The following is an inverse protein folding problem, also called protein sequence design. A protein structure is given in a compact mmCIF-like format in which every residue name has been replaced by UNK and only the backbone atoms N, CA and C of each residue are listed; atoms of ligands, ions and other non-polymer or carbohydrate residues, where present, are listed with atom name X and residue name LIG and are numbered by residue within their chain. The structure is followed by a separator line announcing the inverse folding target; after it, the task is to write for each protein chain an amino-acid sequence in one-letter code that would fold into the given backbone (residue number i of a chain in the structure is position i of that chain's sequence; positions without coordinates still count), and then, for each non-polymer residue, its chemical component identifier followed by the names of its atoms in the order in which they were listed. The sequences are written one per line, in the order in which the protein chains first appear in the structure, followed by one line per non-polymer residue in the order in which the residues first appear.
data_IF_654040237097
#
_entry.id   IF_654040237097
#
_cell.length_a   1.000
_cell.length_b   1.000
_cell.length_c   1.000
_cell.angle_alpha   90.00
_cell.angle_beta   90.00
_cell.angle_gamma   90.00
#
_symmetry.space_group_name_H-M   'P 1'
#
loop_
_entity.id
_entity.type
_entity.pdbx_description
1 polymer ?
2 non-polymer ?
3 non-polymer ?
4 non-polymer ?
5 water ?
#
# COMPACT_ATOMS: atom_id res chain seq x y z
N UNK A 20 -0.03 -29.35 -11.67
CA UNK A 20 0.51 -28.09 -12.16
C UNK A 20 -0.49 -27.37 -13.06
N UNK A 21 -0.44 -26.02 -13.08
CA UNK A 21 -1.33 -25.21 -13.90
C UNK A 21 -0.59 -24.18 -14.77
N UNK A 22 -1.23 -23.78 -15.87
CA UNK A 22 -0.72 -22.82 -16.85
C UNK A 22 -1.84 -21.83 -17.26
N UNK A 23 -1.49 -20.69 -17.91
CA UNK A 23 -2.47 -19.69 -18.37
C UNK A 23 -1.99 -18.88 -19.58
N UNK A 24 -2.96 -18.37 -20.36
CA UNK A 24 -2.72 -17.58 -21.58
C UNK A 24 -3.24 -16.15 -21.41
N UNK A 25 -2.38 -15.16 -21.72
CA UNK A 25 -2.74 -13.75 -21.63
C UNK A 25 -2.32 -13.07 -22.92
N UNK A 26 -3.32 -12.65 -23.71
CA UNK A 26 -3.14 -12.01 -25.03
C UNK A 26 -2.19 -12.86 -25.91
N UNK A 27 -2.46 -14.15 -25.97
CA UNK A 27 -1.71 -15.13 -26.76
C UNK A 27 -0.35 -15.57 -26.23
N UNK A 28 0.01 -15.17 -25.01
CA UNK A 28 1.29 -15.54 -24.38
C UNK A 28 1.04 -16.51 -23.22
N UNK A 29 1.79 -17.63 -23.19
CA UNK A 29 1.63 -18.69 -22.19
C UNK A 29 2.58 -18.47 -20.99
N UNK A 30 2.04 -18.72 -19.78
CA UNK A 30 2.75 -18.59 -18.51
C UNK A 30 2.47 -19.81 -17.65
N UNK A 31 3.51 -20.35 -16.98
CA UNK A 31 3.34 -21.47 -16.06
C UNK A 31 3.39 -20.96 -14.63
N UNK A 32 2.44 -21.39 -13.80
CA UNK A 32 2.32 -20.96 -12.40
C UNK A 32 3.36 -21.66 -11.54
N UNK A 33 4.18 -20.87 -10.80
CA UNK A 33 5.15 -21.45 -9.88
C UNK A 33 4.51 -21.60 -8.50
N UNK A 34 3.86 -20.53 -8.00
CA UNK A 34 3.19 -20.51 -6.70
C UNK A 34 2.16 -19.38 -6.62
N UNK A 35 1.27 -19.45 -5.62
CA UNK A 35 0.27 -18.44 -5.35
C UNK A 35 0.85 -17.50 -4.28
N UNK A 36 0.98 -16.22 -4.64
CA UNK A 36 1.54 -15.17 -3.77
C UNK A 36 0.48 -14.74 -2.75
N UNK A 37 -0.69 -14.40 -3.27
CA UNK A 37 -1.80 -13.88 -2.48
C UNK A 37 -3.14 -14.16 -3.09
N UNK A 38 -4.18 -13.85 -2.32
CA UNK A 38 -5.59 -14.03 -2.69
C UNK A 38 -6.43 -13.16 -1.79
N UNK A 39 -7.63 -12.86 -2.27
CA UNK A 39 -8.60 -12.04 -1.55
C UNK A 39 -9.87 -11.90 -2.35
N UNK A 40 -10.94 -12.51 -1.86
CA UNK A 40 -12.24 -12.50 -2.50
C UNK A 40 -12.25 -13.34 -3.76
N UNK A 41 -12.46 -12.79 -4.89
CA UNK A 41 -12.50 -13.47 -6.19
C UNK A 41 -11.16 -13.33 -6.94
N UNK A 42 -10.16 -12.70 -6.26
CA UNK A 42 -8.83 -12.45 -6.80
C UNK A 42 -7.74 -13.35 -6.23
N UNK A 43 -6.71 -13.63 -7.06
CA UNK A 43 -5.49 -14.40 -6.74
C UNK A 43 -4.31 -13.77 -7.47
N UNK A 44 -3.12 -13.76 -6.87
CA UNK A 44 -1.90 -13.29 -7.52
C UNK A 44 -0.95 -14.48 -7.55
N UNK A 45 -0.42 -14.79 -8.73
CA UNK A 45 0.49 -15.89 -8.92
C UNK A 45 1.84 -15.42 -9.34
N UNK A 46 2.88 -16.15 -8.90
CA UNK A 46 4.25 -15.98 -9.37
C UNK A 46 4.30 -16.93 -10.56
N UNK A 47 4.67 -16.41 -11.73
CA UNK A 47 4.67 -17.17 -12.99
C UNK A 47 5.97 -17.01 -13.76
N UNK A 48 6.14 -17.84 -14.79
CA UNK A 48 7.25 -17.78 -15.74
C UNK A 48 6.69 -17.80 -17.15
N UNK A 49 7.22 -16.93 -18.02
CA UNK A 49 6.87 -16.92 -19.44
C UNK A 49 7.69 -18.03 -20.15
N UNK A 50 7.65 -18.11 -21.49
CA UNK A 50 8.39 -19.13 -22.26
C UNK A 50 9.91 -19.02 -22.10
N UNK A 51 10.43 -17.77 -21.93
CA UNK A 51 11.85 -17.44 -21.77
C UNK A 51 12.36 -17.67 -20.33
N UNK A 52 11.49 -18.21 -19.45
CA UNK A 52 11.75 -18.49 -18.03
C UNK A 52 11.99 -17.18 -17.24
N UNK A 53 11.31 -16.11 -17.66
CA UNK A 53 11.34 -14.81 -16.98
C UNK A 53 10.18 -14.73 -16.01
N UNK A 54 10.44 -14.20 -14.81
CA UNK A 54 9.47 -14.11 -13.72
C UNK A 54 8.54 -12.88 -13.83
N UNK A 55 7.25 -13.09 -13.49
CA UNK A 55 6.20 -12.08 -13.46
C UNK A 55 5.22 -12.45 -12.37
N UNK A 56 4.34 -11.52 -12.04
CA UNK A 56 3.22 -11.74 -11.15
C UNK A 56 1.95 -11.55 -12.00
N UNK A 57 1.01 -12.49 -11.95
CA UNK A 57 -0.26 -12.36 -12.65
C UNK A 57 -1.38 -12.30 -11.63
N UNK A 58 -2.16 -11.22 -11.67
CA UNK A 58 -3.35 -11.11 -10.86
C UNK A 58 -4.51 -11.62 -11.73
N UNK A 59 -5.23 -12.60 -11.18
CA UNK A 59 -6.38 -13.23 -11.76
C UNK A 59 -7.60 -12.81 -10.95
N UNK A 60 -8.62 -12.31 -11.64
CA UNK A 60 -9.89 -11.95 -11.03
C UNK A 60 -10.96 -12.80 -11.67
N UNK A 61 -11.70 -13.57 -10.86
CA UNK A 61 -12.81 -14.39 -11.34
C UNK A 61 -14.03 -13.46 -11.25
N UNK A 62 -14.66 -13.14 -12.40
CA UNK A 62 -15.79 -12.21 -12.42
C UNK A 62 -17.18 -12.87 -12.48
N UNK A 63 -17.24 -14.21 -12.43
CA UNK A 63 -18.48 -14.99 -12.56
C UNK A 63 -19.63 -14.54 -11.63
N UNK A 64 -19.34 -14.26 -10.35
CA UNK A 64 -20.38 -13.85 -9.38
C UNK A 64 -20.33 -12.33 -8.99
N UNK A 65 -19.43 -11.55 -9.63
CA UNK A 65 -19.23 -10.11 -9.36
C UNK A 65 -20.39 -9.20 -9.75
N UNK A 66 -20.74 -8.29 -8.83
CA UNK A 66 -21.79 -7.27 -9.01
C UNK A 66 -21.23 -6.08 -9.80
N UNK A 67 -22.11 -5.21 -10.33
CA UNK A 67 -21.71 -4.05 -11.13
C UNK A 67 -20.80 -3.04 -10.41
N UNK A 68 -20.90 -2.94 -9.06
CA UNK A 68 -20.04 -2.06 -8.25
C UNK A 68 -18.64 -2.69 -8.13
N UNK A 69 -18.57 -4.03 -7.93
CA UNK A 69 -17.33 -4.80 -7.82
C UNK A 69 -16.62 -4.79 -9.20
N UNK A 70 -17.40 -4.88 -10.28
CA UNK A 70 -16.91 -4.89 -11.66
C UNK A 70 -16.28 -3.58 -11.99
N UNK A 71 -16.98 -2.46 -11.69
CA UNK A 71 -16.52 -1.10 -11.95
C UNK A 71 -15.26 -0.78 -11.14
N UNK A 72 -15.11 -1.33 -9.91
CA UNK A 72 -13.91 -1.13 -9.07
C UNK A 72 -12.68 -1.79 -9.73
N UNK A 73 -12.85 -3.01 -10.30
CA UNK A 73 -11.78 -3.69 -11.02
C UNK A 73 -11.43 -2.98 -12.34
N UNK A 74 -12.47 -2.42 -13.05
CA UNK A 74 -12.29 -1.66 -14.30
C UNK A 74 -11.52 -0.34 -14.02
N UNK A 75 -11.90 0.37 -12.95
CA UNK A 75 -11.30 1.64 -12.54
C UNK A 75 -9.83 1.48 -12.09
N UNK A 76 -9.52 0.40 -11.37
CA UNK A 76 -8.17 0.04 -10.90
C UNK A 76 -7.24 -0.19 -12.13
N UNK A 77 -7.70 -1.01 -13.12
CA UNK A 77 -6.96 -1.28 -14.35
C UNK A 77 -6.71 0.01 -15.15
N UNK A 78 -7.76 0.84 -15.37
CA UNK A 78 -7.63 2.09 -16.12
C UNK A 78 -6.59 3.04 -15.46
N UNK A 79 -6.66 3.19 -14.12
CA UNK A 79 -5.72 4.05 -13.39
C UNK A 79 -4.31 3.50 -13.39
N UNK A 80 -4.14 2.17 -13.18
CA UNK A 80 -2.83 1.54 -13.21
C UNK A 80 -2.16 1.74 -14.57
N UNK A 81 -2.90 1.51 -15.66
CA UNK A 81 -2.40 1.70 -17.01
C UNK A 81 -2.08 3.16 -17.34
N UNK A 82 -2.97 4.09 -16.96
CA UNK A 82 -2.77 5.51 -17.21
C UNK A 82 -1.51 6.03 -16.50
N UNK A 83 -1.32 5.62 -15.25
CA UNK A 83 -0.24 6.13 -14.41
C UNK A 83 1.14 5.48 -14.66
N UNK A 84 1.25 4.51 -15.60
CA UNK A 84 2.50 3.84 -16.00
C UNK A 84 3.60 4.85 -16.40
N UNK A 85 3.23 5.82 -17.25
CA UNK A 85 4.07 6.88 -17.82
C UNK A 85 4.42 8.04 -16.86
N UNK A 86 3.67 8.19 -15.75
CA UNK A 86 3.81 9.32 -14.84
C UNK A 86 4.81 9.10 -13.70
N UNK A 87 5.05 7.83 -13.31
CA UNK A 87 6.03 7.52 -12.26
C UNK A 87 6.51 6.10 -12.38
N UNK A 88 7.80 5.87 -12.09
CA UNK A 88 8.40 4.55 -12.03
C UNK A 88 8.25 3.99 -10.59
N UNK A 89 7.53 4.71 -9.70
CA UNK A 89 7.25 4.28 -8.32
C UNK A 89 5.86 3.67 -8.24
N UNK A 90 5.33 3.35 -9.40
CA UNK A 90 4.07 2.65 -9.58
C UNK A 90 4.44 1.32 -10.27
N UNK A 91 3.88 0.21 -9.79
CA UNK A 91 4.14 -1.13 -10.34
C UNK A 91 3.90 -1.16 -11.86
N UNK A 92 4.78 -1.87 -12.58
CA UNK A 92 4.68 -2.06 -14.02
C UNK A 92 3.53 -3.01 -14.34
N UNK A 93 2.67 -2.61 -15.28
CA UNK A 93 1.59 -3.43 -15.79
C UNK A 93 1.96 -3.64 -17.25
N UNK A 94 2.41 -4.84 -17.59
CA UNK A 94 2.90 -5.15 -18.92
C UNK A 94 1.79 -5.37 -19.91
N UNK A 95 0.74 -6.06 -19.47
CA UNK A 95 -0.39 -6.44 -20.29
C UNK A 95 -1.56 -6.88 -19.41
N UNK A 96 -2.75 -6.94 -20.02
CA UNK A 96 -3.95 -7.38 -19.34
C UNK A 96 -4.95 -7.96 -20.33
N UNK A 97 -5.80 -8.86 -19.83
CA UNK A 97 -6.90 -9.46 -20.59
C UNK A 97 -8.16 -9.31 -19.74
N UNK A 98 -9.23 -8.83 -20.37
CA UNK A 98 -10.51 -8.66 -19.66
C UNK A 98 -11.68 -9.17 -20.50
N UNK A 99 -12.48 -10.06 -19.91
CA UNK A 99 -13.69 -10.63 -20.52
C UNK A 99 -14.79 -10.50 -19.47
N UNK A 100 -15.97 -11.05 -19.75
CA UNK A 100 -17.09 -11.11 -18.82
C UNK A 100 -16.83 -12.14 -17.70
N UNK A 101 -15.91 -13.08 -17.95
CA UNK A 101 -15.64 -14.16 -17.01
C UNK A 101 -14.42 -13.91 -16.10
N UNK A 102 -13.40 -13.17 -16.58
CA UNK A 102 -12.16 -12.93 -15.83
C UNK A 102 -11.39 -11.73 -16.26
N UNK A 103 -10.36 -11.44 -15.46
CA UNK A 103 -9.34 -10.44 -15.69
C UNK A 103 -7.98 -11.12 -15.43
N UNK A 104 -7.00 -10.89 -16.30
CA UNK A 104 -5.60 -11.29 -16.09
C UNK A 104 -4.78 -10.01 -16.18
N UNK A 105 -3.94 -9.73 -15.20
CA UNK A 105 -3.06 -8.57 -15.25
C UNK A 105 -1.63 -9.09 -15.10
N UNK A 106 -0.78 -8.82 -16.10
CA UNK A 106 0.63 -9.25 -16.08
C UNK A 106 1.46 -8.09 -15.51
N UNK A 107 2.08 -8.32 -14.37
CA UNK A 107 2.83 -7.28 -13.67
C UNK A 107 4.22 -7.73 -13.37
N UNK A 108 5.07 -6.80 -12.90
CA UNK A 108 6.40 -7.22 -12.46
C UNK A 108 6.21 -7.95 -11.11
N UNK A 109 7.04 -8.95 -10.87
CA UNK A 109 6.93 -9.77 -9.68
C UNK A 109 7.50 -9.10 -8.42
N UNK A 110 8.65 -8.46 -8.55
CA UNK A 110 9.33 -7.84 -7.41
C UNK A 110 9.98 -8.88 -6.52
N UNK A 111 10.56 -8.45 -5.39
CA UNK A 111 11.28 -9.33 -4.46
C UNK A 111 10.44 -9.76 -3.26
N UNK A 112 9.70 -8.78 -2.65
CA UNK A 112 8.88 -8.96 -1.46
C UNK A 112 8.02 -7.71 -1.24
N UNK A 113 6.82 -7.85 -0.65
CA UNK A 113 6.02 -6.68 -0.31
C UNK A 113 6.61 -6.06 0.98
N UNK A 114 6.38 -4.76 1.20
CA UNK A 114 6.92 -4.05 2.35
C UNK A 114 6.44 -4.62 3.70
N UNK A 115 5.21 -5.18 3.77
CA UNK A 115 4.72 -5.76 5.04
C UNK A 115 5.51 -6.99 5.46
N UNK A 116 5.74 -7.94 4.52
CA UNK A 116 6.51 -9.15 4.78
C UNK A 116 7.96 -8.81 5.10
N UNK A 117 8.50 -7.75 4.43
CA UNK A 117 9.86 -7.28 4.66
C UNK A 117 10.02 -6.71 6.07
N UNK A 118 9.08 -5.83 6.51
CA UNK A 118 9.09 -5.23 7.84
C UNK A 118 8.93 -6.24 8.98
N UNK A 119 8.15 -7.32 8.76
CA UNK A 119 7.94 -8.37 9.76
C UNK A 119 9.20 -9.23 9.96
N UNK A 120 10.04 -9.35 8.90
CA UNK A 120 11.27 -10.14 8.94
C UNK A 120 12.48 -9.33 9.44
N UNK A 121 12.52 -8.03 9.14
CA UNK A 121 13.61 -7.14 9.50
C UNK A 121 13.65 -6.79 10.99
N UNK A 122 14.84 -6.92 11.59
CA UNK A 122 15.08 -6.58 13.00
C UNK A 122 15.40 -5.08 13.07
N UNK A 123 16.47 -4.65 12.37
CA UNK A 123 16.91 -3.26 12.30
C UNK A 123 16.94 -2.76 10.86
N UNK A 124 16.47 -1.53 10.66
CA UNK A 124 16.42 -0.87 9.36
C UNK A 124 17.45 0.28 9.30
N UNK A 125 18.30 0.27 8.26
CA UNK A 125 19.34 1.26 7.99
C UNK A 125 18.68 2.66 7.79
N UNK A 126 19.16 3.73 8.46
CA UNK A 126 18.54 5.06 8.26
C UNK A 126 18.46 5.50 6.80
N UNK A 127 19.48 5.11 5.99
CA UNK A 127 19.55 5.41 4.55
C UNK A 127 18.49 4.64 3.76
N UNK A 128 18.20 3.39 4.15
CA UNK A 128 17.19 2.58 3.47
C UNK A 128 15.78 3.07 3.80
N UNK A 129 15.53 3.43 5.09
CA UNK A 129 14.27 3.99 5.58
C UNK A 129 13.97 5.30 4.85
N UNK A 130 14.99 6.17 4.66
CA UNK A 130 14.85 7.46 3.98
C UNK A 130 14.53 7.26 2.51
N UNK A 131 15.26 6.33 1.85
CA UNK A 131 15.09 5.99 0.44
C UNK A 131 13.68 5.42 0.19
N UNK A 132 13.19 4.56 1.11
CA UNK A 132 11.85 3.96 1.04
C UNK A 132 10.79 5.04 1.23
N UNK A 133 11.03 5.98 2.17
CA UNK A 133 10.14 7.11 2.43
C UNK A 133 9.96 7.97 1.16
N UNK A 134 11.07 8.31 0.47
CA UNK A 134 11.04 9.11 -0.75
C UNK A 134 10.22 8.43 -1.83
N UNK A 135 10.41 7.10 -2.02
CA UNK A 135 9.68 6.31 -3.03
C UNK A 135 8.20 6.36 -2.78
N UNK A 136 7.78 6.18 -1.52
CA UNK A 136 6.38 6.19 -1.13
C UNK A 136 5.75 7.55 -1.37
N UNK A 137 6.48 8.66 -1.00
CA UNK A 137 5.96 10.03 -1.20
C UNK A 137 5.72 10.27 -2.67
N UNK A 138 6.69 9.91 -3.51
CA UNK A 138 6.58 10.08 -4.96
C UNK A 138 5.37 9.30 -5.54
N UNK A 139 5.22 8.01 -5.17
CA UNK A 139 4.07 7.18 -5.63
C UNK A 139 2.73 7.82 -5.23
N UNK A 140 2.57 8.19 -3.94
CA UNK A 140 1.36 8.79 -3.40
C UNK A 140 1.10 10.17 -4.01
N UNK A 141 2.18 10.95 -4.24
CA UNK A 141 2.07 12.26 -4.85
C UNK A 141 1.50 12.12 -6.26
N UNK A 142 1.99 11.13 -7.03
CA UNK A 142 1.54 10.88 -8.41
C UNK A 142 0.03 10.58 -8.47
N UNK A 143 -0.45 9.73 -7.55
CA UNK A 143 -1.88 9.35 -7.57
C UNK A 143 -2.74 10.55 -7.19
N UNK A 144 -2.30 11.37 -6.20
CA UNK A 144 -2.99 12.59 -5.74
C UNK A 144 -3.12 13.59 -6.87
N UNK A 145 -2.09 13.68 -7.72
CA UNK A 145 -2.09 14.58 -8.89
C UNK A 145 -3.13 14.16 -9.92
N UNK A 146 -3.52 12.87 -9.92
CA UNK A 146 -4.56 12.38 -10.84
C UNK A 146 -5.93 12.23 -10.14
N UNK A 147 -6.09 12.91 -9.01
CA UNK A 147 -7.33 12.91 -8.23
C UNK A 147 -7.68 11.63 -7.50
N UNK A 148 -6.69 10.77 -7.24
CA UNK A 148 -6.92 9.53 -6.50
C UNK A 148 -6.42 9.72 -5.07
N UNK A 149 -7.23 9.32 -4.08
CA UNK A 149 -6.83 9.26 -2.68
C UNK A 149 -6.94 7.77 -2.37
N UNK A 150 -5.86 7.12 -1.89
CA UNK A 150 -5.89 5.68 -1.59
C UNK A 150 -6.87 5.40 -0.43
N UNK A 151 -6.71 6.13 0.69
CA UNK A 151 -7.47 6.12 1.97
C UNK A 151 -7.27 4.83 2.83
N UNK A 152 -6.63 3.78 2.27
CA UNK A 152 -6.37 2.54 3.00
C UNK A 152 -4.89 2.10 2.86
N UNK A 153 -3.95 3.05 2.93
CA UNK A 153 -2.53 2.69 2.77
C UNK A 153 -2.02 1.90 3.94
N UNK A 154 -1.27 0.83 3.63
CA UNK A 154 -0.66 -0.14 4.53
C UNK A 154 0.66 -0.52 3.88
N UNK A 155 1.62 -1.13 4.63
CA UNK A 155 2.86 -1.60 3.96
C UNK A 155 2.62 -2.63 2.85
N UNK A 156 1.55 -3.50 2.94
CA UNK A 156 1.21 -4.51 1.93
C UNK A 156 0.87 -3.91 0.55
N UNK A 157 0.59 -2.59 0.48
CA UNK A 157 0.29 -1.88 -0.77
C UNK A 157 1.56 -1.52 -1.54
N UNK A 158 2.73 -1.74 -0.92
CA UNK A 158 4.02 -1.41 -1.53
C UNK A 158 4.85 -2.67 -1.82
N UNK A 159 5.49 -2.70 -2.99
CA UNK A 159 6.34 -3.78 -3.45
C UNK A 159 7.80 -3.33 -3.51
N UNK A 160 8.73 -4.13 -2.95
CA UNK A 160 10.17 -3.87 -3.07
C UNK A 160 10.63 -4.56 -4.38
N UNK A 161 11.11 -3.76 -5.33
CA UNK A 161 11.64 -4.17 -6.63
C UNK A 161 13.08 -3.67 -6.70
N UNK A 162 14.07 -4.57 -6.53
CA UNK A 162 15.50 -4.26 -6.55
C UNK A 162 15.86 -3.00 -5.72
N UNK A 163 15.49 -3.03 -4.44
CA UNK A 163 15.73 -1.94 -3.49
C UNK A 163 14.90 -0.69 -3.64
N UNK A 164 13.89 -0.70 -4.53
CA UNK A 164 13.00 0.44 -4.79
C UNK A 164 11.55 0.06 -4.45
N UNK A 165 10.81 0.97 -3.75
CA UNK A 165 9.41 0.74 -3.42
C UNK A 165 8.49 1.20 -4.53
N UNK A 166 7.50 0.38 -4.85
CA UNK A 166 6.49 0.69 -5.85
C UNK A 166 5.14 0.44 -5.30
N UNK A 167 4.22 1.40 -5.53
CA UNK A 167 2.84 1.26 -5.13
C UNK A 167 2.20 0.22 -6.07
N UNK A 168 1.52 -0.77 -5.48
CA UNK A 168 0.90 -1.89 -6.21
C UNK A 168 -0.52 -1.56 -6.63
N UNK A 169 -1.30 -1.00 -5.71
CA UNK A 169 -2.71 -0.76 -6.02
C UNK A 169 -3.17 0.63 -5.55
N UNK A 170 -4.37 1.04 -5.95
CA UNK A 170 -4.84 2.39 -5.62
C UNK A 170 -5.98 2.42 -4.59
N UNK A 171 -6.20 1.30 -3.92
CA UNK A 171 -7.23 1.15 -2.90
C UNK A 171 -8.64 1.14 -3.46
N UNK A 172 -8.79 1.04 -4.80
CA UNK A 172 -10.08 1.07 -5.53
C UNK A 172 -10.73 -0.34 -5.51
N UNK A 173 -9.95 -1.40 -5.80
CA UNK A 173 -10.44 -2.79 -5.78
C UNK A 173 -10.15 -3.43 -4.41
N UNK A 174 -10.77 -4.60 -4.15
CA UNK A 174 -10.62 -5.37 -2.90
C UNK A 174 -9.15 -5.72 -2.61
N UNK A 175 -8.77 -5.67 -1.33
CA UNK A 175 -7.41 -5.95 -0.87
C UNK A 175 -7.19 -7.44 -0.72
N UNK A 176 -5.98 -7.92 -1.05
CA UNK A 176 -5.60 -9.34 -0.94
C UNK A 176 -4.59 -9.51 0.18
N UNK A 177 -4.58 -10.69 0.79
CA UNK A 177 -3.63 -11.03 1.85
C UNK A 177 -2.63 -12.07 1.29
N UNK A 178 -1.37 -12.16 1.81
CA UNK A 178 -0.43 -13.15 1.25
C UNK A 178 -0.84 -14.56 1.64
N UNK A 179 -0.59 -15.52 0.75
CA UNK A 179 -0.98 -16.90 1.05
C UNK A 179 0.09 -17.67 1.77
N UNK A 180 -0.35 -18.76 2.42
CA UNK A 180 0.48 -19.68 3.17
C UNK A 180 0.23 -21.10 2.68
N UNK A 181 1.23 -21.98 2.85
CA UNK A 181 1.15 -23.39 2.44
C UNK A 181 0.68 -24.27 3.62
N UNK A 182 0.44 -23.67 4.80
CA UNK A 182 -0.09 -24.38 5.97
C UNK A 182 -1.60 -24.13 6.09
N UNK A 183 -2.30 -24.97 6.89
CA UNK A 183 -3.74 -24.82 7.15
C UNK A 183 -3.95 -23.60 8.06
N UNK A 184 -4.71 -22.61 7.56
CA UNK A 184 -5.00 -21.34 8.24
C UNK A 184 -5.99 -21.51 9.42
N UNK A 185 -5.73 -20.76 10.52
CA UNK A 185 -6.54 -20.68 11.72
C UNK A 185 -6.86 -19.19 11.94
N UNK A 186 -8.11 -18.79 11.61
CA UNK A 186 -8.66 -17.42 11.66
C UNK A 186 -7.93 -16.47 10.71
N UNK A 189 -7.87 -11.71 8.03
CA UNK A 189 -8.18 -10.50 8.79
C UNK A 189 -7.25 -9.34 8.41
N UNK A 190 -7.84 -8.14 8.32
CA UNK A 190 -7.11 -6.92 7.97
C UNK A 190 -6.45 -6.24 9.15
N UNK A 191 -5.92 -5.02 8.92
CA UNK A 191 -5.23 -4.19 9.91
C UNK A 191 -5.99 -2.86 10.08
N UNK A 192 -5.99 -2.30 11.30
CA UNK A 192 -6.66 -1.02 11.63
C UNK A 192 -5.59 0.02 12.02
N UNK A 193 -4.33 -0.42 12.15
CA UNK A 193 -3.21 0.38 12.63
C UNK A 193 -2.85 1.61 11.79
N UNK A 194 -3.27 1.67 10.50
CA UNK A 194 -2.94 2.79 9.59
C UNK A 194 -4.13 3.67 9.26
N UNK A 195 -5.29 3.36 9.84
CA UNK A 195 -6.54 4.08 9.62
C UNK A 195 -6.50 5.54 10.15
N UNK A 196 -6.76 6.54 9.26
CA UNK A 196 -6.78 7.95 9.69
C UNK A 196 -7.88 8.26 10.71
N UNK A 197 -7.67 9.25 11.62
CA UNK A 197 -8.71 9.55 12.62
C UNK A 197 -10.03 10.03 12.02
N UNK A 198 -9.97 10.69 10.85
CA UNK A 198 -11.14 11.21 10.15
C UNK A 198 -11.92 10.13 9.41
N UNK A 199 -11.28 8.98 9.08
CA UNK A 199 -11.94 7.85 8.41
C UNK A 199 -12.93 7.21 9.39
N UNK A 200 -12.58 7.25 10.69
CA UNK A 200 -13.37 6.77 11.82
C UNK A 200 -14.54 7.74 12.08
N UNK A 201 -14.24 9.06 12.16
CA UNK A 201 -15.22 10.13 12.40
C UNK A 201 -16.24 10.29 11.26
N UNK A 202 -15.84 9.95 10.00
CA UNK A 202 -16.68 10.04 8.80
C UNK A 202 -17.87 9.06 8.80
N UNK A 203 -17.71 7.90 9.44
CA UNK A 203 -18.71 6.82 9.47
C UNK A 203 -20.07 7.21 10.06
N UNK A 204 -20.10 8.07 11.10
CA UNK A 204 -21.36 8.52 11.70
C UNK A 204 -22.12 9.49 10.79
N UNK A 205 -21.38 10.40 10.11
CA UNK A 205 -21.94 11.40 9.20
C UNK A 205 -22.15 10.81 7.81
N UNK A 213 -21.09 15.95 3.49
CA UNK A 213 -19.65 16.25 3.52
C UNK A 213 -18.81 15.02 3.16
N UNK A 214 -17.83 15.22 2.28
CA UNK A 214 -16.93 14.16 1.84
C UNK A 214 -16.03 13.61 2.95
N UNK A 215 -15.49 14.50 3.78
CA UNK A 215 -14.56 14.12 4.84
C UNK A 215 -13.16 13.76 4.32
N UNK A 216 -13.09 12.79 3.41
CA UNK A 216 -11.82 12.30 2.88
C UNK A 216 -11.05 13.32 2.05
N UNK A 217 -9.72 13.30 2.17
CA UNK A 217 -8.85 14.22 1.44
C UNK A 217 -7.45 13.60 1.27
N UNK A 218 -6.56 14.19 0.42
CA UNK A 218 -5.18 13.68 0.35
C UNK A 218 -4.46 13.52 1.70
N UNK A 219 -4.84 14.33 2.72
CA UNK A 219 -4.29 14.29 4.09
C UNK A 219 -4.47 12.94 4.80
N UNK A 220 -5.53 12.17 4.45
CA UNK A 220 -5.77 10.82 5.00
C UNK A 220 -4.61 9.87 4.62
N UNK A 221 -4.04 10.01 3.39
CA UNK A 221 -2.88 9.23 2.96
C UNK A 221 -1.60 9.62 3.70
N UNK A 222 -1.48 10.91 4.11
CA UNK A 222 -0.34 11.42 4.87
C UNK A 222 -0.28 10.72 6.22
N UNK A 223 -1.45 10.58 6.91
CA UNK A 223 -1.53 9.91 8.20
C UNK A 223 -1.05 8.44 8.07
N UNK A 224 -1.57 7.70 7.08
CA UNK A 224 -1.21 6.31 6.83
C UNK A 224 0.27 6.14 6.49
N UNK A 225 0.81 7.06 5.67
CA UNK A 225 2.25 7.08 5.34
C UNK A 225 3.04 7.30 6.62
N UNK A 226 2.55 8.19 7.50
CA UNK A 226 3.14 8.51 8.79
C UNK A 226 3.25 7.30 9.71
N UNK A 227 2.19 6.45 9.75
CA UNK A 227 2.12 5.20 10.53
C UNK A 227 3.17 4.18 10.02
N UNK A 228 3.38 4.12 8.69
CA UNK A 228 4.36 3.25 8.04
C UNK A 228 5.77 3.68 8.41
N UNK A 229 6.06 4.98 8.30
CA UNK A 229 7.35 5.55 8.68
C UNK A 229 7.61 5.43 10.20
N UNK A 230 6.54 5.55 11.04
CA UNK A 230 6.62 5.38 12.50
C UNK A 230 7.08 3.94 12.80
N UNK A 231 6.48 2.94 12.09
CA UNK A 231 6.82 1.52 12.14
C UNK A 231 8.29 1.32 11.74
N UNK A 232 8.75 1.98 10.67
CA UNK A 232 10.14 1.90 10.20
C UNK A 232 11.13 2.60 11.16
N UNK A 233 10.64 3.43 12.10
CA UNK A 233 11.50 4.17 13.02
C UNK A 233 11.55 3.53 14.41
N UNK A 234 10.37 3.19 14.97
CA UNK A 234 10.25 2.65 16.31
C UNK A 234 9.99 1.14 16.41
N UNK A 235 9.83 0.46 15.27
CA UNK A 235 9.61 -0.99 15.21
C UNK A 235 8.20 -1.44 15.50
N UNK A 236 7.26 -0.49 15.66
CA UNK A 236 5.84 -0.74 15.92
C UNK A 236 4.97 0.39 15.37
N UNK A 237 3.67 0.13 15.14
CA UNK A 237 2.76 1.18 14.66
C UNK A 237 2.32 2.04 15.86
N UNK A 238 1.84 3.30 15.68
CA UNK A 238 1.57 4.16 16.85
C UNK A 238 0.64 3.58 17.93
N UNK A 239 -0.24 2.63 17.58
CA UNK A 239 -1.19 2.00 18.50
C UNK A 239 -1.15 0.46 18.44
N UNK A 240 0.02 -0.12 18.08
CA UNK A 240 0.25 -1.57 17.99
C UNK A 240 0.04 -2.30 19.33
N UNK A 241 0.39 -1.63 20.45
CA UNK A 241 0.26 -2.13 21.82
C UNK A 241 -1.18 -2.45 22.21
N UNK A 242 -2.15 -1.63 21.74
CA UNK A 242 -3.58 -1.81 22.03
C UNK A 242 -4.15 -2.98 21.20
N UNK A 243 -4.22 -4.16 21.83
CA UNK A 243 -4.71 -5.41 21.23
C UNK A 243 -6.21 -5.32 20.91
N UNK A 244 -7.02 -4.78 21.85
CA UNK A 244 -8.46 -4.60 21.70
C UNK A 244 -8.77 -3.57 20.62
N UNK A 245 -9.71 -3.91 19.73
CA UNK A 245 -10.11 -3.12 18.57
C UNK A 245 -10.89 -1.84 18.87
N UNK A 246 -11.92 -1.89 19.74
CA UNK A 246 -12.71 -0.70 20.08
C UNK A 246 -11.86 0.33 20.85
N UNK A 247 -10.92 -0.17 21.69
CA UNK A 247 -10.00 0.66 22.48
C UNK A 247 -8.93 1.29 21.56
N UNK A 248 -8.55 0.60 20.46
CA UNK A 248 -7.57 1.10 19.48
C UNK A 248 -8.17 2.26 18.68
N UNK A 249 -9.41 2.07 18.15
CA UNK A 249 -10.17 3.06 17.38
C UNK A 249 -10.42 4.32 18.18
N UNK A 250 -10.68 4.16 19.50
CA UNK A 250 -10.91 5.24 20.45
C UNK A 250 -9.63 6.07 20.58
N UNK A 251 -8.48 5.39 20.81
CA UNK A 251 -7.15 5.98 20.96
C UNK A 251 -6.70 6.79 19.73
N UNK A 252 -7.04 6.32 18.49
CA UNK A 252 -6.71 6.99 17.22
C UNK A 252 -7.43 8.36 17.12
N UNK A 253 -8.70 8.41 17.55
CA UNK A 253 -9.53 9.61 17.48
C UNK A 253 -9.39 10.55 18.70
N UNK A 254 -8.95 10.03 19.86
CA UNK A 254 -8.83 10.81 21.11
C UNK A 254 -7.66 11.82 21.11
N UNK A 255 -7.97 13.15 21.19
CA UNK A 255 -6.89 14.16 21.23
C UNK A 255 -6.04 14.10 22.51
N UNK A 256 -6.65 13.66 23.64
CA UNK A 256 -6.00 13.51 24.93
C UNK A 256 -5.03 12.32 24.94
N UNK A 257 -5.15 11.41 23.94
CA UNK A 257 -4.25 10.26 23.80
C UNK A 257 -2.97 10.76 23.12
N UNK A 258 -1.91 10.91 23.90
CA UNK A 258 -0.62 11.41 23.43
C UNK A 258 0.21 10.29 22.78
N UNK A 259 0.59 10.49 21.50
CA UNK A 259 1.42 9.54 20.76
C UNK A 259 2.87 9.78 21.19
N UNK A 260 3.57 8.71 21.55
CA UNK A 260 4.97 8.75 21.98
C UNK A 260 5.90 8.95 20.78
N UNK A 261 6.86 9.88 20.90
CA UNK A 261 7.86 10.13 19.87
C UNK A 261 9.24 10.11 20.55
N UNK A 262 9.74 8.93 21.01
CA UNK A 262 11.06 8.89 21.67
C UNK A 262 12.17 9.53 20.85
N UNK A 263 13.03 10.30 21.54
CA UNK A 263 14.18 11.01 20.97
C UNK A 263 15.08 10.06 20.19
N UNK A 264 15.51 10.50 19.01
CA UNK A 264 16.35 9.74 18.08
C UNK A 264 17.38 10.69 17.47
N UNK A 265 18.53 10.21 16.92
CA UNK A 265 19.52 11.14 16.35
C UNK A 265 19.02 11.93 15.13
N UNK A 266 18.06 11.36 14.37
CA UNK A 266 17.49 12.03 13.21
C UNK A 266 16.32 12.92 13.64
N UNK A 267 16.66 14.18 13.99
CA UNK A 267 15.73 15.22 14.44
C UNK A 267 14.69 15.58 13.38
N UNK A 268 15.09 15.56 12.08
CA UNK A 268 14.20 15.82 10.94
C UNK A 268 13.14 14.73 10.80
N UNK A 269 13.55 13.45 10.98
CA UNK A 269 12.68 12.27 10.94
C UNK A 269 11.64 12.35 12.05
N UNK A 270 12.05 12.77 13.25
CA UNK A 270 11.18 12.97 14.42
C UNK A 270 10.11 14.04 14.12
N UNK A 271 10.48 15.14 13.43
CA UNK A 271 9.54 16.21 13.04
C UNK A 271 8.56 15.72 11.96
N UNK A 272 9.04 14.96 10.94
CA UNK A 272 8.18 14.38 9.88
C UNK A 272 7.04 13.61 10.53
N UNK A 273 7.40 12.71 11.48
CA UNK A 273 6.46 11.83 12.18
C UNK A 273 5.41 12.59 12.99
N UNK A 274 5.83 13.65 13.68
CA UNK A 274 4.93 14.51 14.47
C UNK A 274 3.96 15.27 13.57
N UNK A 275 4.44 15.75 12.39
CA UNK A 275 3.63 16.48 11.41
C UNK A 275 2.67 15.57 10.62
N UNK A 276 3.06 14.29 10.36
CA UNK A 276 2.20 13.32 9.65
C UNK A 276 1.12 12.84 10.59
N UNK A 277 1.44 12.73 11.90
CA UNK A 277 0.49 12.16 12.85
C UNK A 277 -0.28 13.20 13.71
N UNK A 278 -0.64 14.33 13.09
CA UNK A 278 -1.50 15.33 13.72
C UNK A 278 -2.92 14.87 13.45
N UNK A 279 -3.78 14.89 14.48
CA UNK A 279 -5.16 14.39 14.37
C UNK A 279 -6.05 15.27 13.50
N UNK A 280 -5.87 16.60 13.54
CA UNK A 280 -6.62 17.55 12.71
C UNK A 280 -5.99 17.52 11.30
N UNK A 281 -6.74 17.07 10.26
CA UNK A 281 -6.16 17.01 8.90
C UNK A 281 -5.71 18.36 8.31
N UNK A 282 -6.35 19.46 8.73
CA UNK A 282 -6.04 20.82 8.31
C UNK A 282 -4.66 21.28 8.82
N UNK A 283 -4.27 20.79 10.01
CA UNK A 283 -2.97 21.07 10.65
C UNK A 283 -1.86 20.09 10.20
N UNK A 284 -2.26 18.88 9.77
CA UNK A 284 -1.39 17.82 9.29
C UNK A 284 -0.65 18.27 8.02
N UNK A 285 0.65 17.96 7.94
CA UNK A 285 1.50 18.29 6.78
C UNK A 285 0.94 17.69 5.45
N UNK A 286 1.16 18.37 4.33
CA UNK A 286 0.73 17.90 3.03
C UNK A 286 1.88 17.16 2.33
N UNK A 287 1.56 16.46 1.22
CA UNK A 287 2.59 15.78 0.40
C UNK A 287 3.54 16.82 -0.22
N UNK A 288 3.10 17.90 -0.92
CA UNK A 288 4.06 18.90 -1.45
C UNK A 288 5.01 19.47 -0.38
N UNK A 289 4.52 19.64 0.87
CA UNK A 289 5.31 20.10 2.01
C UNK A 289 6.31 19.04 2.43
N UNK A 290 5.89 17.76 2.47
CA UNK A 290 6.76 16.65 2.86
C UNK A 290 7.93 16.49 1.88
N UNK A 291 7.68 16.78 0.59
CA UNK A 291 8.68 16.70 -0.48
C UNK A 291 9.74 17.82 -0.41
N UNK A 292 9.45 18.90 0.32
CA UNK A 292 10.38 20.02 0.52
C UNK A 292 10.99 19.98 1.93
N UNK A 293 10.67 18.95 2.72
CA UNK A 293 11.11 18.82 4.10
C UNK A 293 12.60 18.45 4.16
N UNK A 294 13.38 19.02 5.14
CA UNK A 294 14.81 18.67 5.26
C UNK A 294 15.10 17.17 5.32
N UNK A 295 14.19 16.38 5.93
CA UNK A 295 14.36 14.92 6.01
C UNK A 295 14.59 14.26 4.63
N UNK A 296 13.90 14.78 3.61
CA UNK A 296 13.98 14.27 2.24
C UNK A 296 15.03 15.03 1.38
N UNK A 297 15.28 16.30 1.71
CA UNK A 297 16.14 17.22 0.95
C UNK A 297 17.59 17.35 1.44
N UNK A 298 17.82 17.50 2.76
CA UNK A 298 19.16 17.70 3.34
C UNK A 298 19.92 16.35 3.37
N UNK A 299 21.18 16.36 2.89
CA UNK A 299 22.11 15.21 2.77
C UNK A 299 21.61 14.22 1.68
N UNK A 300 21.10 14.78 0.55
CA UNK A 300 20.55 14.10 -0.64
C UNK A 300 19.32 13.22 -0.34
X LIG B 1 6.85 -14.34 -5.80
X LIG B 1 7.58 -13.60 -5.33
X LIG B 1 8.52 -12.67 -4.73
X LIG B 1 7.91 -12.29 -3.49
X LIG B 1 6.75 -11.51 -3.51
X LIG B 1 6.07 -11.36 -2.32
X LIG B 1 6.50 -11.98 -1.10
X LIG B 1 7.74 -12.52 -0.81
X LIG B 1 5.72 -12.13 0.07
X LIG B 1 6.44 -12.74 1.05
X LIG B 1 7.65 -12.97 0.50
X LIG B 1 8.72 -13.62 1.25
X LIG B 1 6.30 -10.89 -4.69
X LIG B 1 5.16 -10.11 -4.67
X LIG B 1 4.46 -9.95 -3.46
X LIG B 1 4.92 -10.57 -2.32
X LIG B 1 4.64 -9.50 -5.82
X LIG B 1 3.39 -8.98 -6.07
X LIG B 1 2.44 -9.03 -5.11
X LIG B 1 1.21 -8.55 -5.45
X LIG B 1 0.92 -8.03 -6.73
X LIG B 1 -0.36 -7.59 -7.07
X LIG B 1 -1.41 -7.24 -7.35
X LIG B 1 1.94 -7.98 -7.67
X LIG B 1 3.19 -8.44 -7.36
X LIG B 1 0.25 -8.57 -4.49
X LIG B 1 0.49 -9.08 -3.14
X LIG B 1 -0.79 -9.72 -2.59
X LIG B 1 -0.65 -10.16 -1.15
X LIG B 1 -0.24 -8.99 -0.28
X LIG B 1 1.08 -8.40 -0.78
X LIG B 1 0.93 -7.94 -2.22
X LIG C 1 -7.67 -21.92 -11.94
X LIG C 1 -8.94 -22.38 -11.46
X LIG C 1 -7.43 -20.48 -11.54
X LIG C 1 -7.47 -20.38 -10.11
X LIG C 1 -6.10 -19.99 -12.05
X LIG C 1 -6.14 -19.75 -13.45
X LIG D 1 6.46 -7.93 -21.40
X LIG D 1 7.82 -8.32 -21.54
X LIG D 1 5.52 -9.03 -21.85
X LIG D 1 4.19 -8.51 -21.93
X LIG D 1 5.54 -10.21 -20.91
X LIG D 1 6.64 -11.07 -21.18
X LIG E 1 -1.97 22.73 5.04
X LIG E 1 -1.68 22.35 3.70
X LIG E 1 -0.73 22.70 5.89
X LIG E 1 -0.27 21.35 6.01
X LIG E 1 -0.97 23.28 7.26
X LIG E 1 0.23 23.25 8.04
X LIG F 1 9.01 21.84 9.33
X LIG F 1 8.18 20.99 8.56
X LIG F 1 10.47 21.58 9.03
X LIG F 1 10.92 22.43 7.97
X LIG F 1 11.35 21.76 10.24
X LIG F 1 12.57 21.04 10.10
X LIG G 1 4.93 -22.01 7.19
X LIG H 1 4.23 -16.67 4.70
X LIG I 1 2.68 -20.55 8.80
#
# INVERSE_FOLDING_TARGET
MHHHHHHSSGVDLGTENLYFQSMSVKGRIYSILKQIGSGGSSKVFQVLNEKKQIYAIKYVNLEEADNQTLDSYRNEIAYLNKLQQHSDKIIRLYDYEITDQYIYMVMECGNIDLNSWLKKKKSIDPWERKSYWKNMLEAVHTIHQHGIVHSDLKPANFLIVDGMLKLIDFGIANQMQPDTTSVVKDSQVGTVNYMPPEAIKDMSSSRENGKSKSKISPKSDVWSLGCILYYMTYGKTPFQQIINQISKLHAIIDPNHEIEFPDIPEKDLQDVLKCCLKRDPKQRISIPELLAHPYVQIQTHPVNQMAKGTTEE
O38 N6 C23 C22 O C21 C4 C2 C1 C3 N1 N C C20 C7 C6 C5 N2 C8 N5 C13 C11 C12 N3 C10 C9 N4 C14 C19 C18 C17 C16 C15
GOL C1 O1 C2 O2 C3 O3
GOL C1 O1 C2 O2 C3 O3
GOL C1 O1 C2 O2 C3 O3
GOL C1 O1 C2 O2 C3 O3
MG MG
MG MG
MG MG
#
